data_IF_936509750569
#
_entry.id   IF_936509750569
#
_cell.length_a   1.000
_cell.length_b   1.000
_cell.length_c   1.000
_cell.angle_alpha   90.00
_cell.angle_beta   90.00
_cell.angle_gamma   90.00
#
_symmetry.space_group_name_H-M   'P 1'
#
loop_
_entity.id
_entity.type
_entity.pdbx_description
1 polymer ?
#
# COMPACT_ATOMS: atom_id res chain seq x y z
N UNK A 1 78.80 -51.86 8.01
CA UNK A 1 78.44 -51.02 9.61
C UNK A 1 76.85 -51.37 9.46
N UNK A 2 76.47 -52.30 9.68
CA UNK A 2 76.84 -52.64 11.51
C UNK A 2 76.65 -51.37 12.69
N UNK A 3 75.75 -51.44 13.30
CA UNK A 3 75.71 -52.63 14.36
C UNK A 3 73.71 -52.48 14.71
N UNK A 4 73.33 -53.49 14.95
CA UNK A 4 71.89 -53.54 15.75
C UNK A 4 72.07 -54.23 17.13
N UNK A 5 71.76 -53.96 18.00
CA UNK A 5 70.88 -54.49 18.76
C UNK A 5 69.05 -53.59 18.88
N UNK A 6 68.53 -54.17 19.74
CA UNK A 6 68.00 -55.82 20.39
C UNK A 6 67.59 -55.37 22.14
N UNK A 7 66.54 -56.24 22.35
CA UNK A 7 65.13 -57.08 22.43
C UNK A 7 64.26 -56.52 23.53
N UNK A 8 63.83 -57.56 23.37
CA UNK A 8 62.42 -58.11 24.54
C UNK A 8 61.65 -56.91 24.60
N UNK A 9 60.02 -56.89 24.91
CA UNK A 9 59.23 -57.92 24.85
C UNK A 9 58.24 -57.53 25.82
N UNK A 10 57.00 -57.48 26.84
CA UNK A 10 56.24 -58.79 26.14
C UNK A 10 54.74 -58.22 26.31
N UNK A 11 53.97 -58.46 25.53
CA UNK A 11 52.27 -58.58 25.57
C UNK A 11 51.31 -57.61 26.51
N UNK A 12 50.44 -57.23 26.14
CA UNK A 12 49.01 -58.11 26.53
C UNK A 12 47.72 -57.72 25.53
N UNK A 13 46.79 -58.59 25.28
CA UNK A 13 45.53 -58.31 25.60
C UNK A 13 44.75 -56.95 24.94
N UNK A 14 43.22 -56.34 24.17
CA UNK A 14 41.93 -57.27 23.69
C UNK A 14 41.46 -56.54 22.87
N UNK A 15 41.06 -57.15 22.11
CA UNK A 15 39.41 -57.24 21.61
C UNK A 15 38.46 -56.01 22.40
N UNK A 16 37.70 -55.31 21.87
CA UNK A 16 36.44 -55.61 20.89
C UNK A 16 35.99 -54.40 20.13
N UNK A 17 34.90 -54.45 19.07
CA UNK A 17 34.79 -53.84 18.27
C UNK A 17 33.74 -52.19 18.64
N UNK A 18 34.46 -51.12 18.85
CA UNK A 18 33.74 -50.12 19.35
C UNK A 18 33.38 -48.63 17.96
N UNK A 19 33.79 -48.78 16.64
CA UNK A 19 33.91 -47.86 15.95
C UNK A 19 32.65 -47.69 14.98
N UNK A 20 31.53 -48.55 14.31
CA UNK A 20 30.66 -48.31 13.36
C UNK A 20 29.25 -48.50 13.61
N UNK A 21 28.96 -48.37 15.11
CA UNK A 21 27.87 -48.16 14.90
C UNK A 21 27.57 -46.70 15.73
N UNK A 22 28.51 -45.53 16.31
CA UNK A 22 28.71 -44.25 16.12
C UNK A 22 27.83 -43.52 15.28
N UNK A 23 28.54 -43.25 14.08
CA UNK A 23 28.36 -43.08 13.04
C UNK A 23 27.12 -42.55 12.51
N UNK A 24 25.99 -43.69 12.80
CA UNK A 24 24.15 -44.06 12.02
C UNK A 24 23.61 -43.29 12.60
N UNK A 25 24.10 -42.96 14.09
CA UNK A 25 23.17 -42.16 15.28
C UNK A 25 22.81 -40.76 15.42
N UNK A 26 24.08 -40.19 14.79
CA UNK A 26 24.68 -39.08 14.70
C UNK A 26 23.84 -38.10 13.57
N UNK A 27 23.57 -39.02 12.44
CA UNK A 27 23.05 -38.16 11.29
C UNK A 27 21.56 -38.55 10.98
N UNK A 28 21.30 -39.17 12.26
CA UNK A 28 19.18 -39.62 12.07
C UNK A 28 19.03 -38.50 13.56
N UNK A 29 19.69 -38.07 13.92
CA UNK A 29 19.70 -36.85 14.68
C UNK A 29 19.59 -35.82 14.59
N UNK A 30 20.21 -35.22 13.21
CA UNK A 30 20.07 -33.93 12.02
C UNK A 30 19.03 -33.88 11.32
N UNK A 31 18.35 -35.18 11.26
CA UNK A 31 16.81 -34.91 10.36
C UNK A 31 15.47 -35.27 10.89
N UNK A 32 15.62 -35.04 11.97
CA UNK A 32 14.53 -35.34 12.79
C UNK A 32 14.53 -33.42 13.46
N UNK A 33 14.29 -32.61 12.44
CA UNK A 33 14.05 -31.12 12.92
C UNK A 33 13.15 -31.38 13.96
N UNK A 34 13.87 -31.24 15.50
CA UNK A 34 13.19 -30.58 16.92
C UNK A 34 12.42 -29.39 16.50
N UNK A 35 10.98 -29.33 16.37
CA UNK A 35 10.58 -27.83 16.02
C UNK A 35 10.84 -27.55 17.38
N UNK A 36 11.75 -25.68 17.00
CA UNK A 36 11.55 -25.10 18.38
C UNK A 36 10.22 -24.82 18.89
N UNK A 37 9.48 -25.97 19.58
CA UNK A 37 8.43 -25.72 20.60
C UNK A 37 9.43 -25.21 21.73
N UNK A 38 9.63 -23.67 21.59
CA UNK A 38 10.22 -23.46 22.98
C UNK A 38 8.12 -23.40 23.48
N UNK A 39 8.08 -23.55 24.50
CA UNK A 39 6.65 -23.62 25.36
C UNK A 39 6.74 -22.60 25.42
N UNK A 40 5.57 -21.71 24.60
CA UNK A 40 5.10 -20.40 24.70
C UNK A 40 4.56 -19.85 26.04
N UNK A 41 5.51 -18.88 26.11
CA UNK A 41 5.24 -18.14 27.77
C UNK A 41 3.55 -17.66 27.65
N UNK A 42 2.56 -18.41 29.28
CA UNK A 42 1.44 -18.38 28.93
C UNK A 42 1.01 -16.95 29.33
N UNK A 43 2.28 -16.03 29.48
CA UNK A 43 1.97 -14.83 28.97
C UNK A 43 2.08 -14.09 27.86
N UNK A 44 2.34 -14.79 27.10
CA UNK A 44 2.69 -14.70 25.18
C UNK A 44 1.00 -14.74 24.79
N UNK A 45 1.21 -16.10 25.46
CA UNK A 45 0.32 -16.64 24.47
C UNK A 45 -1.47 -16.00 25.06
N UNK A 46 -1.28 -15.29 26.24
CA UNK A 46 -2.53 -14.85 26.79
C UNK A 46 -2.79 -12.66 25.82
N UNK A 47 -1.52 -13.03 24.95
CA UNK A 47 -1.86 -11.62 23.96
C UNK A 47 -1.68 -12.32 22.75
N UNK A 48 -2.79 -13.04 22.00
CA UNK A 48 -2.90 -13.57 20.87
C UNK A 48 -4.03 -13.14 20.06
N UNK A 49 -3.79 -12.95 19.52
CA UNK A 49 -4.69 -12.57 18.33
C UNK A 49 -6.14 -13.73 18.27
N UNK A 50 -7.29 -13.72 17.94
CA UNK A 50 -8.01 -15.34 17.52
C UNK A 50 -8.18 -14.98 16.01
N UNK A 51 -6.82 -15.65 15.19
CA UNK A 51 -6.87 -15.52 13.73
C UNK A 51 -8.38 -16.28 13.51
N UNK A 52 -8.99 -17.23 13.35
CA UNK A 52 -10.75 -17.81 13.48
C UNK A 52 -11.34 -16.76 13.29
N UNK A 53 -11.77 -15.68 14.56
CA UNK A 53 -12.65 -14.78 14.42
C UNK A 53 -11.97 -13.33 13.95
N UNK A 54 -11.21 -13.49 13.50
CA UNK A 54 -10.29 -12.28 12.18
C UNK A 54 -10.50 -12.33 10.86
N UNK A 55 -10.55 -13.94 10.60
CA UNK A 55 -10.82 -14.45 9.17
C UNK A 55 -12.11 -14.06 9.09
N UNK A 56 -13.39 -14.43 10.04
CA UNK A 56 -14.64 -14.69 10.18
C UNK A 56 -14.92 -12.90 9.92
N UNK A 57 -14.67 -12.37 10.40
CA UNK A 57 -14.78 -10.73 10.12
C UNK A 57 -14.56 -10.31 9.35
N UNK A 58 -13.27 -10.84 8.47
CA UNK A 58 -12.93 -10.03 7.32
C UNK A 58 -13.93 -10.90 6.37
N UNK A 59 -13.80 -12.34 6.19
CA UNK A 59 -14.75 -12.95 5.10
C UNK A 59 -16.08 -12.11 5.06
N UNK A 60 -17.01 -12.30 6.71
CA UNK A 60 -17.91 -11.00 6.37
C UNK A 60 -17.95 -9.99 6.32
N UNK A 61 -16.92 -9.39 6.41
CA UNK A 61 -16.51 -7.76 5.67
C UNK A 61 -17.02 -8.17 4.38
N UNK A 62 -16.39 -8.90 3.54
CA UNK A 62 -16.43 -9.01 2.17
C UNK A 62 -17.56 -9.45 1.27
N UNK A 63 -18.53 -9.45 1.82
CA UNK A 63 -20.25 -9.86 1.75
C UNK A 63 -20.61 -8.75 1.02
N UNK A 64 -20.14 -7.60 1.67
CA UNK A 64 -20.58 -5.55 1.65
C UNK A 64 -19.99 -5.01 0.24
N UNK A 65 -20.63 -5.38 -0.54
CA UNK A 65 -19.83 -5.38 -1.92
C UNK A 65 -19.08 -6.31 -2.91
N UNK A 66 -19.19 -7.72 -2.11
CA UNK A 66 -19.28 -8.98 -3.12
C UNK A 66 -19.61 -8.75 -4.78
N UNK A 67 -18.14 -9.35 -5.79
CA UNK A 67 -18.54 -9.38 -7.22
C UNK A 67 -19.24 -10.40 -7.31
N UNK A 68 -19.96 -10.59 -8.54
CA UNK A 68 -20.14 -12.19 -9.23
C UNK A 68 -18.88 -13.05 -9.24
N UNK A 69 -17.87 -12.59 -10.27
CA UNK A 69 -16.75 -12.91 -10.15
C UNK A 69 -15.86 -13.25 -9.37
N UNK A 70 -16.27 -12.59 -7.74
CA UNK A 70 -15.46 -12.38 -7.01
C UNK A 70 -14.22 -11.02 -6.57
N UNK A 71 -13.93 -11.05 -5.79
CA UNK A 71 -13.17 -9.72 -4.97
C UNK A 71 -14.92 -8.95 -4.50
N UNK A 72 -14.12 -7.55 -4.14
CA UNK A 72 -15.10 -6.53 -3.79
C UNK A 72 -14.96 -5.53 -4.61
N UNK A 73 -16.11 -4.59 -4.46
CA UNK A 73 -16.88 -3.15 -4.88
C UNK A 73 -17.74 -2.58 -3.88
N UNK A 74 -16.50 -1.98 -3.17
CA UNK A 74 -17.33 -0.71 -1.97
C UNK A 74 -16.42 0.66 -1.78
N UNK A 75 -16.89 1.12 -2.74
CA UNK A 75 -16.80 2.61 -3.00
C UNK A 75 -16.68 3.32 -2.27
N UNK A 76 -16.21 4.39 -2.24
CA UNK A 76 -16.51 5.07 -0.76
C UNK A 76 -17.79 5.76 -1.07
N UNK A 77 -18.38 6.28 0.30
CA UNK A 77 -20.16 6.97 0.54
C UNK A 77 -21.25 5.90 -0.59
N UNK A 78 -20.58 4.82 -1.28
CA UNK A 78 -21.68 3.86 -1.98
C UNK A 78 -22.48 3.61 -0.60
N UNK A 79 -23.83 2.58 -1.27
CA UNK A 79 -24.62 1.68 -0.20
C UNK A 79 -23.86 0.88 0.64
N UNK A 80 -23.39 0.05 -0.27
CA UNK A 80 -22.18 -1.48 0.23
C UNK A 80 -21.26 -0.99 1.36
N UNK A 81 -20.59 0.56 1.12
CA UNK A 81 -20.03 0.77 1.96
C UNK A 81 -21.01 1.75 3.39
N UNK A 82 -21.78 2.05 3.05
CA UNK A 82 -22.52 2.46 4.17
C UNK A 82 -23.11 1.21 5.36
N UNK A 83 -23.50 0.31 4.41
CA UNK A 83 -24.12 -1.10 5.02
C UNK A 83 -22.68 -1.87 5.69
N UNK A 84 -21.50 -1.68 5.09
CA UNK A 84 -20.02 -2.12 5.87
C UNK A 84 -19.89 -1.45 6.77
N UNK A 85 -19.66 0.13 6.82
CA UNK A 85 -19.52 1.13 8.22
C UNK A 85 -20.10 0.91 9.19
N UNK A 86 -21.68 0.34 9.07
CA UNK A 86 -22.61 -0.20 10.02
C UNK A 86 -22.06 -1.68 10.86
N UNK A 87 -21.82 -1.92 9.87
CA UNK A 87 -21.37 -3.82 10.21
C UNK A 87 -19.91 -3.20 11.43
N UNK A 88 -18.96 -2.37 10.88
CA UNK A 88 -17.40 -2.63 11.79
C UNK A 88 -17.89 -1.34 12.67
N UNK A 89 -18.81 -0.57 12.41
CA UNK A 89 -19.17 0.58 13.71
C UNK A 89 -19.93 -0.93 14.94
N UNK A 90 -20.89 -1.32 14.72
CA UNK A 90 -21.06 -2.70 15.72
C UNK A 90 -20.19 -3.79 16.35
N UNK A 91 -19.28 -4.49 15.18
CA UNK A 91 -17.71 -4.53 15.76
C UNK A 91 -17.14 -3.92 17.12
N UNK A 92 -16.58 -2.84 16.74
CA UNK A 92 -16.01 -1.95 17.37
C UNK A 92 -17.00 -1.71 18.91
N UNK A 93 -18.11 -1.22 19.21
CA UNK A 93 -19.25 -1.38 19.83
C UNK A 93 -18.82 -2.81 20.82
N UNK A 94 -19.16 -4.17 19.74
CA UNK A 94 -19.00 -5.40 20.61
C UNK A 94 -17.57 -5.41 21.40
N UNK A 95 -16.83 -4.58 20.84
CA UNK A 95 -15.59 -5.13 21.06
C UNK A 95 -15.54 -4.07 22.46
N UNK A 96 -16.25 -3.19 22.87
CA UNK A 96 -16.05 -2.37 24.17
C UNK A 96 -15.38 -0.78 23.87
N UNK A 97 -15.55 -0.78 22.81
CA UNK A 97 -14.70 0.84 22.26
C UNK A 97 -16.14 1.71 22.50
N UNK A 98 -15.91 3.38 22.62
CA UNK A 98 -17.07 3.86 22.66
C UNK A 98 -16.72 4.47 21.21
N UNK A 99 -17.94 4.70 20.51
CA UNK A 99 -17.60 4.59 18.66
C UNK A 99 -18.28 5.97 18.32
N UNK A 100 -17.33 7.32 17.48
CA UNK A 100 -17.90 8.28 17.26
C UNK A 100 -17.32 8.20 15.90
N UNK A 101 -18.31 9.40 15.17
CA UNK A 101 -17.93 9.53 13.90
C UNK A 101 -17.73 11.02 13.86
N UNK A 102 -16.13 11.54 13.22
CA UNK A 102 -16.12 12.84 12.83
C UNK A 102 -16.62 13.14 11.70
N UNK A 103 -16.65 14.95 11.23
CA UNK A 103 -17.28 15.48 10.56
C UNK A 103 -16.77 14.99 9.30
N UNK A 104 -15.46 14.57 8.47
CA UNK A 104 -14.95 14.26 7.79
C UNK A 104 -15.32 12.71 7.50
N UNK A 105 -16.21 12.24 8.23
CA UNK A 105 -16.68 10.80 8.11
C UNK A 105 -16.14 9.46 8.75
N UNK A 106 -14.93 10.17 8.96
CA UNK A 106 -13.77 8.94 10.08
C UNK A 106 -13.96 7.98 11.38
N UNK A 107 -14.41 7.22 11.58
CA UNK A 107 -14.86 6.54 12.85
C UNK A 107 -14.37 5.89 13.52
N UNK A 108 -14.43 6.36 14.75
CA UNK A 108 -13.00 6.22 15.80
C UNK A 108 -13.77 5.16 17.12
N UNK A 109 -12.95 4.60 17.38
CA UNK A 109 -13.28 3.79 18.61
C UNK A 109 -12.92 3.79 20.28
N UNK A 110 -12.59 4.64 20.70
CA UNK A 110 -12.14 5.00 22.20
C UNK A 110 -12.07 3.75 22.79
N UNK A 111 -10.82 3.52 23.19
CA UNK A 111 -10.38 2.98 24.35
C UNK A 111 -9.60 3.60 25.56
N UNK A 112 -10.24 3.75 26.72
CA UNK A 112 -9.37 4.24 28.23
C UNK A 112 -8.36 3.91 28.42
N UNK A 113 -7.42 4.96 28.75
CA UNK A 113 -6.17 4.65 29.68
C UNK A 113 -6.18 5.05 30.90
N UNK A 114 -5.53 4.16 31.97
CA UNK A 114 -5.16 4.56 33.33
C UNK A 114 -4.58 5.64 33.08
N UNK A 115 -3.29 6.16 32.57
CA UNK A 115 -2.54 7.42 32.59
C UNK A 115 -3.38 8.39 31.26
N UNK A 116 -3.24 9.81 31.65
CA UNK A 116 -3.66 10.96 30.63
C UNK A 116 -2.01 10.90 29.58
N UNK A 117 -1.93 10.34 28.63
CA UNK A 117 -1.30 10.08 27.96
C UNK A 117 -1.87 10.11 26.38
N UNK A 118 -0.92 10.81 25.82
CA UNK A 118 -1.30 10.65 24.27
C UNK A 118 -1.73 9.67 23.64
N UNK A 119 -2.81 9.48 22.59
CA UNK A 119 -2.95 8.26 22.57
C UNK A 119 -2.31 7.25 21.43
N UNK A 120 -2.36 5.85 21.65
CA UNK A 120 -1.94 5.04 20.11
C UNK A 120 -3.23 5.06 18.90
N UNK A 121 -3.07 5.87 18.33
CA UNK A 121 -4.16 5.50 17.26
C UNK A 121 -3.79 4.42 16.04
N UNK A 122 -4.69 3.33 15.71
CA UNK A 122 -4.53 2.25 15.07
C UNK A 122 -5.46 2.24 14.03
N UNK A 123 -5.20 2.33 12.79
CA UNK A 123 -6.30 2.17 11.93
C UNK A 123 -5.49 1.96 10.24
N UNK A 124 -6.62 1.78 9.52
CA UNK A 124 -7.08 1.72 7.63
C UNK A 124 -7.84 2.05 6.95
N UNK A 125 -8.15 1.56 6.49
CA UNK A 125 -9.93 2.21 5.44
C UNK A 125 -10.64 0.44 5.57
N UNK A 126 -12.05 0.96 5.17
CA UNK A 126 -12.70 -0.63 4.31
C UNK A 126 -12.99 0.22 3.19
N UNK A 127 -13.37 1.17 2.31
CA UNK A 127 -13.42 1.44 0.79
C UNK A 127 -12.56 0.26 0.16
N UNK A 128 -12.77 0.13 -1.18
CA UNK A 128 -12.22 -0.20 -2.10
C UNK A 128 -11.63 0.46 -3.56
N UNK A 129 -10.99 0.12 -4.31
CA UNK A 129 -11.44 0.30 -5.79
C UNK A 129 -12.12 -1.01 -6.67
N UNK A 130 -12.66 -0.14 -7.70
CA UNK A 130 -13.33 -1.53 -8.35
C UNK A 130 -12.59 -3.01 -9.00
N UNK A 131 -13.42 -3.60 -8.32
CA UNK A 131 -12.97 -4.74 -8.38
C UNK A 131 -11.87 -5.02 -7.44
N UNK A 132 -11.54 -4.80 -6.62
CA UNK A 132 -10.31 -4.76 -5.45
C UNK A 132 -10.78 -6.05 -4.97
N UNK A 133 -9.00 -6.49 -4.10
CA UNK A 133 -9.17 -7.36 -3.06
C UNK A 133 -10.01 -7.50 -1.66
N UNK A 134 -10.13 -8.31 -0.75
CA UNK A 134 -10.68 -8.51 0.46
C UNK A 134 -10.04 -7.81 1.18
N UNK A 135 -8.59 -7.62 1.43
CA UNK A 135 -7.77 -7.31 2.65
C UNK A 135 -6.94 -6.11 2.21
N UNK A 136 -7.15 -5.23 1.31
CA UNK A 136 -6.44 -4.37 1.26
C UNK A 136 -7.50 -2.87 1.94
N UNK A 137 -6.81 -2.14 3.15
CA UNK A 137 -7.61 -1.90 3.74
C UNK A 137 -8.17 -2.79 4.82
N UNK A 138 -9.18 -3.61 4.90
CA UNK A 138 -9.71 -4.79 5.89
C UNK A 138 -8.82 -5.24 7.00
N UNK A 139 -7.60 -5.75 6.36
CA UNK A 139 -6.64 -6.27 7.39
C UNK A 139 -6.58 -5.39 8.16
N UNK A 140 -5.97 -4.41 8.26
CA UNK A 140 -5.82 -3.35 9.07
C UNK A 140 -7.43 -3.58 10.30
N UNK A 141 -8.07 -2.73 9.54
CA UNK A 141 -9.27 -2.23 10.22
C UNK A 141 -9.61 -3.40 11.32
N UNK A 142 -9.87 -4.31 10.39
CA UNK A 142 -10.35 -5.75 11.34
C UNK A 142 -8.92 -6.47 12.33
N UNK A 143 -7.60 -6.28 11.92
CA UNK A 143 -6.36 -6.29 12.89
C UNK A 143 -6.80 -5.32 14.18
N UNK A 144 -7.09 -4.30 14.26
CA UNK A 144 -6.99 -3.40 15.05
C UNK A 144 -8.19 -3.94 16.12
N UNK A 145 -9.53 -3.95 15.72
CA UNK A 145 -10.00 -4.27 16.64
C UNK A 145 -10.18 -5.48 17.15
N UNK A 146 -9.61 -6.69 16.35
CA UNK A 146 -9.03 -8.29 16.93
C UNK A 146 -8.23 -8.01 18.03
N UNK A 147 -7.34 -6.79 17.72
CA UNK A 147 -5.92 -6.26 18.78
C UNK A 147 -6.88 -5.84 20.23
N UNK A 148 -7.81 -4.93 20.13
CA UNK A 148 -8.66 -4.49 20.99
C UNK A 148 -9.67 -5.84 21.62
N UNK A 149 -9.95 -6.98 20.82
CA UNK A 149 -10.77 -7.91 21.40
C UNK A 149 -9.24 -8.86 22.40
N UNK A 150 -8.53 -9.05 21.37
CA UNK A 150 -7.59 -9.78 22.15
C UNK A 150 -7.03 -9.37 23.90
N UNK A 151 -6.96 -8.04 23.60
CA UNK A 151 -6.16 -7.49 25.15
C UNK A 151 -7.77 -7.05 26.11
N UNK A 152 -8.82 -7.07 25.92
CA UNK A 152 -9.69 -7.70 26.58
C UNK A 152 -10.09 -9.41 27.07
N UNK A 153 -9.91 -10.01 25.97
CA UNK A 153 -9.87 -11.30 26.43
C UNK A 153 -8.96 -11.66 27.29
N UNK A 154 -7.56 -11.35 27.11
CA UNK A 154 -6.54 -11.24 28.34
C UNK A 154 -6.72 -10.59 29.42
N UNK A 155 -7.51 -9.53 29.70
CA UNK A 155 -7.80 -8.66 30.58
C UNK A 155 -6.40 -7.70 30.58
N UNK A 156 -5.54 -7.16 29.71
CA UNK A 156 -4.39 -6.79 29.77
C UNK A 156 -4.42 -4.91 29.62
N UNK A 157 -4.48 -4.93 30.80
CA UNK A 157 -3.77 -3.46 30.53
C UNK A 157 -2.89 -2.35 29.84
N UNK A 158 -3.44 -1.60 29.22
CA UNK A 158 -2.43 -0.65 28.48
C UNK A 158 -1.87 0.94 29.32
N UNK A 159 -1.18 1.53 29.24
CA UNK A 159 -0.69 2.79 29.76
C UNK A 159 -1.32 3.96 29.47
N UNK A 160 -1.07 4.22 27.43
CA UNK A 160 -1.81 4.85 26.59
C UNK A 160 -3.04 4.41 26.36
N UNK A 161 -4.19 5.48 26.22
CA UNK A 161 -5.28 4.91 25.76
C UNK A 161 -4.87 4.32 23.97
N UNK A 162 -6.01 4.09 23.99
CA UNK A 162 -5.87 3.32 22.67
C UNK A 162 -7.82 4.08 21.59
N UNK A 163 -7.13 4.28 20.38
CA UNK A 163 -8.26 4.43 19.35
C UNK A 163 -7.79 3.60 18.16
N UNK A 164 -8.76 3.27 17.80
CA UNK A 164 -9.22 2.84 16.55
C UNK A 164 -9.67 3.85 15.43
N UNK A 165 -9.12 3.87 14.50
CA UNK A 165 -9.56 4.72 13.14
C UNK A 165 -10.04 3.45 11.96
N UNK A 166 -11.26 4.06 11.65
CA UNK A 166 -11.74 3.77 9.88
C UNK A 166 -11.29 5.01 8.98
N UNK A 167 -10.67 4.98 8.25
CA UNK A 167 -10.66 5.86 7.52
C UNK A 167 -11.32 6.30 6.45
N UNK A 168 -12.33 7.59 5.92
CA UNK A 168 -12.86 7.53 5.08
C UNK A 168 -12.57 8.14 3.28
N UNK A 169 -12.72 7.18 2.58
CA UNK A 169 -12.43 7.00 0.82
C UNK A 169 -10.78 7.42 0.91
N UNK A 170 -10.47 6.48 1.72
CA UNK A 170 -8.64 6.20 1.11
C UNK A 170 -8.30 6.45 -0.26
N UNK A 171 -8.78 5.29 -0.97
CA UNK A 171 -8.50 4.95 -2.31
C UNK A 171 -9.21 5.77 -3.46
N UNK A 172 -10.02 7.08 -3.45
CA UNK A 172 -10.51 8.04 -3.31
C UNK A 172 -10.97 8.12 -4.93
N UNK A 173 -11.59 7.16 -5.77
CA UNK A 173 -12.10 7.04 -7.20
C UNK A 173 -13.02 8.26 -7.38
N UNK A 174 -13.68 8.59 -6.26
CA UNK A 174 -14.99 9.80 -7.02
C UNK A 174 -14.49 11.24 -7.29
N UNK A 175 -13.18 11.08 -6.67
CA UNK A 175 -12.97 13.12 -6.43
C UNK A 175 -11.39 13.41 -6.98
N UNK A 176 -10.53 11.91 -7.47
CA UNK A 176 -9.07 12.19 -7.56
C UNK A 176 -8.96 12.75 -6.09
N UNK A 177 -8.63 12.59 -5.17
CA UNK A 177 -8.55 12.66 -3.63
C UNK A 177 -8.74 11.61 -3.11
N UNK A 178 -7.76 10.72 -3.23
CA UNK A 178 -7.12 9.66 -2.12
C UNK A 178 -6.82 10.61 -0.37
N UNK A 179 -6.83 9.16 0.27
CA UNK A 179 -6.40 9.66 2.10
C UNK A 179 -7.34 10.88 1.96
N UNK A 180 -8.98 10.38 1.69
CA UNK A 180 -9.56 12.18 2.41
C UNK A 180 -10.24 12.48 3.33
N UNK A 181 -10.29 10.99 4.65
CA UNK A 181 -10.65 10.93 5.47
C UNK A 181 -9.40 11.35 6.81
N UNK A 182 -8.37 10.98 6.48
CA UNK A 182 -6.65 10.91 7.07
C UNK A 182 -6.35 12.49 6.74
N UNK A 183 -6.11 12.79 5.41
CA UNK A 183 -6.11 13.90 4.97
C UNK A 183 -6.47 15.24 5.68
N UNK A 184 -7.92 15.66 5.58
CA UNK A 184 -8.33 16.19 6.59
C UNK A 184 -8.08 15.89 8.04
N UNK A 185 -7.62 14.69 8.76
CA UNK A 185 -7.75 14.84 10.25
C UNK A 185 -5.96 15.13 10.30
N UNK A 186 -4.67 14.65 9.27
CA UNK A 186 -3.79 15.73 9.61
C UNK A 186 -3.96 17.23 9.11
N UNK A 187 -4.88 18.02 8.41
CA UNK A 187 -5.09 19.00 8.15
C UNK A 187 -4.31 19.39 7.01
N UNK A 188 -3.88 18.57 6.02
CA UNK A 188 -3.47 18.75 4.78
C UNK A 188 -4.73 19.00 4.18
N UNK A 189 -5.98 18.60 3.92
CA UNK A 189 -7.23 19.01 3.48
C UNK A 189 -8.23 19.65 4.15
N UNK A 190 -9.20 20.69 3.73
CA UNK A 190 -9.89 21.51 4.46
C UNK A 190 -11.09 21.91 3.19
N UNK A 191 -11.76 22.92 3.39
CA UNK A 191 -13.21 23.85 3.11
C UNK A 191 -12.67 23.49 1.83
N UNK A 192 -11.65 23.79 0.98
CA UNK A 192 -11.61 23.61 -0.35
C UNK A 192 -12.19 22.24 -0.97
N UNK A 193 -12.23 21.18 -0.83
CA UNK A 193 -12.38 20.17 -1.28
C UNK A 193 -14.06 20.03 -1.24
N UNK A 194 -14.94 20.74 -0.12
CA UNK A 194 -16.15 20.00 -0.51
C UNK A 194 -16.81 20.53 -1.46
N UNK A 195 -16.23 21.82 -2.51
CA UNK A 195 -17.24 21.49 -3.71
C UNK A 195 -16.40 20.35 -5.03
N UNK A 196 -15.57 19.96 -4.94
CA UNK A 196 -15.04 19.14 -5.42
C UNK A 196 -16.08 17.82 -5.93
N UNK A 197 -16.78 17.95 -7.72
CA UNK A 197 -17.55 16.39 -7.78
C UNK A 197 -17.15 15.54 -8.20
N UNK A 198 -17.61 14.52 -8.44
CA UNK A 198 -17.76 13.21 -8.89
C UNK A 198 -18.14 13.23 -10.74
N UNK A 199 -17.98 11.81 -11.22
CA UNK A 199 -18.34 11.75 -12.75
C UNK A 199 -19.97 12.22 -12.65
N UNK A 200 -21.05 11.56 -11.72
CA UNK A 200 -22.37 11.75 -11.73
C UNK A 200 -22.90 13.18 -11.11
N UNK A 201 -21.36 14.14 -10.84
CA UNK A 201 -21.73 15.52 -10.31
C UNK A 201 -22.35 15.90 -9.04
N UNK A 202 -22.25 15.19 -8.07
CA UNK A 202 -22.25 15.15 -6.20
C UNK A 202 -21.50 15.66 -6.11
N UNK A 203 -21.12 16.38 -5.11
CA UNK A 203 -19.62 17.16 -4.60
C UNK A 203 -19.64 16.14 -3.13
N UNK A 204 -18.63 16.39 -2.69
CA UNK A 204 -17.91 15.87 -1.30
C UNK A 204 -18.80 15.92 -0.44
N UNK A 205 -19.41 17.54 -0.36
CA UNK A 205 -20.38 17.98 0.73
C UNK A 205 -21.70 17.15 0.38
N UNK A 206 -21.99 16.29 -0.73
CA UNK A 206 -23.04 15.52 -0.51
C UNK A 206 -22.89 14.83 -0.52
N UNK A 207 -21.93 14.20 -0.52
CA UNK A 207 -21.84 12.63 -0.14
C UNK A 207 -21.42 12.64 1.74
N UNK A 208 -20.78 13.69 2.36
CA UNK A 208 -20.78 13.77 3.38
C UNK A 208 -21.80 13.73 4.33
N UNK A 209 -23.11 14.53 3.44
CA UNK A 209 -24.32 14.41 4.37
C UNK A 209 -24.89 13.04 4.22
N UNK A 210 -24.81 12.34 3.10
CA UNK A 210 -25.39 10.72 3.36
C UNK A 210 -24.43 9.97 4.17
N UNK A 211 -23.26 10.34 5.04
CA UNK A 211 -22.91 9.88 6.09
C UNK A 211 -23.60 10.63 7.78
N UNK A 212 -25.01 11.34 7.33
CA UNK A 212 -25.15 12.52 8.27
C UNK A 212 -24.44 13.13 8.92
N UNK A 213 -22.96 13.77 8.17
CA UNK A 213 -22.16 14.73 8.69
C UNK A 213 -22.19 16.20 7.84
N UNK A 214 -22.01 17.16 8.95
CA UNK A 214 -22.15 18.69 8.90
C UNK A 214 -20.69 19.12 8.03
N UNK A 215 -20.77 19.25 6.50
CA UNK A 215 -19.94 19.83 6.08
C UNK A 215 -19.38 20.86 6.22
N UNK A 216 -20.03 22.22 6.94
CA UNK A 216 -19.97 23.16 7.66
C UNK A 216 -18.45 22.81 8.81
N UNK A 217 -18.99 21.62 9.14
CA UNK A 217 -17.47 21.21 10.66
C UNK A 217 -16.71 20.15 10.17
N UNK A 218 -16.19 20.16 8.51
CA UNK A 218 -14.99 19.24 8.06
C UNK A 218 -13.34 19.79 8.56
N UNK A 219 -13.52 20.65 9.00
CA UNK A 219 -12.30 21.24 9.83
C UNK A 219 -11.92 20.59 11.47
N UNK A 220 -12.76 21.07 12.04
CA UNK A 220 -13.29 20.06 13.31
C UNK A 220 -12.85 18.53 13.69
N UNK A 221 -12.90 17.75 12.17
CA UNK A 221 -12.23 16.41 12.14
C UNK A 221 -10.26 16.32 12.37
N UNK A 222 -9.99 17.59 12.78
CA UNK A 222 -8.30 17.81 12.57
C UNK A 222 -7.95 16.77 14.09
N UNK A 223 -7.25 16.13 13.81
CA UNK A 223 -6.43 15.50 15.36
C UNK A 223 -5.50 16.52 15.94
N UNK A 224 -5.63 17.10 16.64
CA UNK A 224 -4.92 18.00 17.18
C UNK A 224 -3.57 17.73 17.63
N UNK A 225 -2.47 18.74 17.53
CA UNK A 225 -0.96 18.25 17.65
C UNK A 225 -0.40 17.93 19.34
N UNK A 226 0.36 16.91 19.26
CA UNK A 226 0.64 16.62 20.72
C UNK A 226 -0.35 15.24 20.92
N UNK A 227 -1.59 14.74 20.53
CA UNK A 227 -2.65 14.26 21.14
C UNK A 227 -2.31 12.78 20.57
N UNK A 228 -1.52 12.67 20.08
CA UNK A 228 -0.89 11.36 19.41
C UNK A 228 0.41 11.03 19.97
N UNK A 229 0.62 9.72 20.70
CA UNK A 229 1.98 9.23 20.61
C UNK A 229 2.61 8.61 19.77
N UNK A 230 1.66 7.57 18.92
CA UNK A 230 2.09 7.09 17.45
C UNK A 230 0.81 6.51 16.79
N UNK A 231 0.86 6.06 15.16
CA UNK A 231 -0.30 5.35 14.80
C UNK A 231 0.72 4.85 13.87
N UNK A 232 -0.20 3.45 13.72
CA UNK A 232 0.33 1.87 13.86
C UNK A 232 -0.86 2.15 12.26
N UNK A 233 -0.55 1.21 11.37
CA UNK A 233 -1.33 0.53 10.45
C UNK A 233 -0.81 -0.82 9.82
N UNK A 234 -1.34 -1.56 9.93
CA UNK A 234 -0.75 -3.26 9.29
C UNK A 234 -1.56 -3.12 7.77
N UNK A 235 -1.07 -3.57 7.11
CA UNK A 235 -1.31 -4.14 5.90
C UNK A 235 -0.71 -4.63 5.14
N UNK A 236 -1.57 -5.58 3.75
CA UNK A 236 -0.58 -6.28 3.00
C UNK A 236 0.52 -5.41 2.40
N UNK A 237 1.43 -5.99 1.62
CA UNK A 237 2.36 -5.92 0.97
C UNK A 237 2.16 -5.17 -0.41
N UNK A 238 0.98 -5.63 -1.17
CA UNK A 238 0.32 -5.18 -2.49
C UNK A 238 1.53 -5.29 -3.36
N UNK A 239 2.94 -5.73 -3.15
CA UNK A 239 4.20 -6.57 -3.68
C UNK A 239 4.40 -7.96 -3.63
N UNK A 240 4.80 -8.71 -4.22
CA UNK A 240 5.30 -9.96 -4.30
C UNK A 240 6.77 -9.75 -3.60
N UNK A 241 7.11 -9.44 -2.73
CA UNK A 241 8.53 -9.25 -2.44
C UNK A 241 8.75 -10.20 -1.12
N UNK A 242 7.56 -9.91 -0.06
CA UNK A 242 7.65 -10.94 1.23
C UNK A 242 7.39 -12.23 0.57
N UNK A 243 6.19 -12.41 0.09
CA UNK A 243 5.91 -14.05 -0.53
C UNK A 243 7.39 -14.60 -1.56
N UNK A 244 7.76 -13.69 -2.35
CA UNK A 244 8.93 -14.51 -3.06
C UNK A 244 10.35 -14.76 -2.03
N UNK A 245 10.44 -14.16 -1.27
CA UNK A 245 11.21 -14.01 -0.04
C UNK A 245 10.95 -15.13 0.98
N UNK A 246 9.76 -15.33 1.02
CA UNK A 246 9.01 -16.16 2.37
C UNK A 246 9.02 -15.69 3.31
N UNK A 247 8.98 -14.42 3.42
CA UNK A 247 9.08 -13.72 4.92
C UNK A 247 7.73 -13.55 5.19
N UNK A 248 6.89 -13.60 6.54
CA UNK A 248 5.99 -12.99 7.03
C UNK A 248 5.82 -12.10 7.49
N UNK A 249 6.61 -10.84 7.82
CA UNK A 249 6.34 -9.72 8.20
C UNK A 249 7.26 -8.44 7.23
N UNK A 250 6.87 -7.63 6.92
CA UNK A 250 7.49 -6.73 6.74
C UNK A 250 7.61 -5.63 7.74
N UNK A 251 8.71 -4.49 8.15
CA UNK A 251 8.62 -3.66 8.98
C UNK A 251 9.09 -2.76 8.05
N UNK A 252 7.88 -1.96 7.38
CA UNK A 252 7.42 -0.66 6.55
C UNK A 252 8.45 0.48 7.44
N UNK A 253 9.85 1.09 6.33
CA UNK A 253 10.91 1.85 6.82
C UNK A 253 10.46 3.53 6.32
N UNK A 254 9.13 3.18 5.42
CA UNK A 254 8.69 4.05 4.61
C UNK A 254 7.92 4.29 3.54
N UNK A 255 7.11 5.24 2.93
CA UNK A 255 6.31 5.06 1.99
C UNK A 255 7.31 5.67 0.54
N UNK A 256 6.74 5.34 -0.42
CA UNK A 256 7.14 5.74 -1.94
C UNK A 256 6.84 7.11 -1.76
N UNK A 257 7.35 8.66 -2.66
CA UNK A 257 7.02 9.60 -2.57
C UNK A 257 6.44 10.88 -4.07
N UNK A 258 4.93 11.16 -4.38
CA UNK A 258 4.18 10.92 -5.00
C UNK A 258 4.91 12.36 -5.79
N UNK A 259 4.39 12.93 -7.17
CA UNK A 259 4.72 13.10 -8.74
C UNK A 259 3.09 13.39 -9.99
N UNK A 260 2.17 12.64 -10.12
CA UNK A 260 1.48 12.90 -10.96
C UNK A 260 1.60 13.48 -12.37
N UNK A 261 1.37 12.92 -13.62
CA UNK A 261 2.29 13.91 -14.94
C UNK A 261 1.32 13.98 -15.61
N UNK A 262 1.05 15.93 -16.51
CA UNK A 262 0.49 15.82 -17.55
C UNK A 262 1.04 16.71 -18.76
N UNK A 263 1.49 15.28 -19.85
CA UNK A 263 1.75 15.36 -21.00
C UNK A 263 1.14 14.94 -22.15
N UNK A 264 0.76 15.08 -22.53
CA UNK A 264 0.07 14.44 -24.24
C UNK A 264 0.66 14.53 -25.44
N UNK A 265 0.50 14.16 -26.44
CA UNK A 265 1.22 14.76 -27.89
C UNK A 265 0.24 15.05 -28.68
N UNK A 266 0.72 15.95 -29.79
CA UNK A 266 -0.46 16.54 -30.75
C UNK A 266 0.00 16.14 -31.92
N UNK A 267 -0.88 16.22 -33.08
CA UNK A 267 -0.94 15.62 -34.30
C UNK A 267 -1.55 16.15 -35.62
N UNK A 268 -1.57 15.67 -36.91
CA UNK A 268 -2.27 16.42 -37.77
C UNK A 268 -2.88 15.00 -38.01
N UNK A 269 -4.13 14.87 -37.95
CA UNK A 269 -5.35 14.19 -38.53
C UNK A 269 -5.42 14.31 -39.81
N UNK A 270 -5.44 13.06 -40.57
CA UNK A 270 -5.76 12.70 -42.22
C UNK A 270 -5.71 11.56 -42.47
N UNK A 271 -6.42 10.93 -43.42
CA UNK A 271 -6.55 9.93 -44.04
C UNK A 271 -5.46 8.83 -44.22
N UNK A 272 -5.68 7.81 -43.14
CA UNK A 272 -4.46 6.61 -42.84
C UNK A 272 -4.18 6.02 -44.23
N UNK A 273 -4.85 6.04 -45.45
CA UNK A 273 -4.81 5.16 -46.66
C UNK A 273 -4.38 6.28 -47.11
N UNK A 274 -4.17 7.59 -47.43
CA UNK A 274 -3.35 8.64 -48.62
C UNK A 274 -2.63 9.64 -48.17
N UNK A 275 -2.53 9.40 -46.92
CA UNK A 275 -0.83 11.05 -46.27
C UNK A 275 0.12 9.53 -46.07
N UNK A 276 0.47 10.17 -47.10
CA UNK A 276 2.37 9.69 -47.01
C UNK A 276 3.17 9.83 -46.00
N UNK A 277 3.79 8.53 -45.74
CA UNK A 277 4.28 8.27 -44.44
C UNK A 277 5.12 9.89 -44.08
N UNK A 278 5.92 10.36 -44.77
CA UNK A 278 7.14 11.72 -44.80
C UNK A 278 6.23 12.89 -44.56
N UNK A 279 4.79 12.96 -44.60
CA UNK A 279 3.53 13.94 -44.33
C UNK A 279 3.16 14.01 -43.41
N UNK A 280 2.98 12.84 -42.29
CA UNK A 280 2.48 12.66 -40.99
C UNK A 280 2.89 13.02 -40.46
N UNK A 281 2.00 13.59 -39.22
CA UNK A 281 2.41 14.22 -37.51
C UNK A 281 1.18 13.14 -36.97
N UNK A 282 1.66 12.13 -36.27
CA UNK A 282 1.47 11.42 -35.98
C UNK A 282 1.15 10.86 -34.54
N UNK A 283 0.07 11.24 -33.71
CA UNK A 283 0.03 11.74 -32.41
C UNK A 283 0.43 10.24 -31.53
N UNK A 284 -0.20 9.44 -31.87
CA UNK A 284 0.13 8.51 -31.32
C UNK A 284 1.37 7.51 -31.29
N UNK A 285 1.60 7.52 -32.60
CA UNK A 285 3.44 7.13 -33.04
C UNK A 285 4.32 7.37 -31.97
N UNK A 286 4.12 8.94 -31.75
CA UNK A 286 5.07 10.12 -30.70
C UNK A 286 4.67 9.51 -29.26
N UNK A 287 3.30 9.21 -28.85
CA UNK A 287 3.58 8.96 -27.83
C UNK A 287 3.55 7.67 -27.83
N UNK A 288 3.35 7.07 -28.00
CA UNK A 288 4.33 5.33 -27.63
C UNK A 288 5.80 5.50 -27.78
N UNK A 289 6.47 6.37 -28.52
CA UNK A 289 7.81 6.57 -28.13
C UNK A 289 8.22 7.04 -26.83
N UNK A 290 7.12 8.16 -26.07
CA UNK A 290 7.21 8.17 -24.99
C UNK A 290 7.56 7.40 -23.69
N UNK A 291 6.73 6.75 -24.04
CA UNK A 291 5.92 5.53 -23.52
C UNK A 291 7.63 4.44 -23.33
N UNK A 292 8.39 3.72 -24.27
CA UNK A 292 9.20 2.95 -24.23
C UNK A 292 10.47 3.94 -23.87
N UNK A 293 10.87 5.38 -24.29
CA UNK A 293 11.89 6.35 -23.68
C UNK A 293 11.82 6.37 -22.07
N UNK A 294 10.44 6.29 -21.64
CA UNK A 294 9.93 6.29 -20.09
C UNK A 294 10.82 4.79 -19.54
N UNK A 295 10.08 3.74 -20.02
CA UNK A 295 10.81 2.63 -19.13
C UNK A 295 12.25 2.46 -19.41
N UNK A 296 12.73 2.74 -20.62
CA UNK A 296 14.29 2.48 -20.89
C UNK A 296 15.13 3.77 -19.67
N UNK A 297 14.41 4.87 -19.55
CA UNK A 297 15.27 5.53 -18.06
C UNK A 297 15.06 5.03 -16.79
N UNK A 298 13.63 4.61 -17.09
CA UNK A 298 13.23 4.07 -15.32
C UNK A 298 14.44 2.70 -15.13
N UNK A 299 13.86 1.88 -16.00
CA UNK A 299 15.41 0.61 -16.52
C UNK A 299 16.99 0.62 -16.45
N UNK A 300 17.20 2.48 -16.70
CA UNK A 300 18.58 2.33 -16.65
C UNK A 300 19.64 3.26 -15.56
N UNK A 301 18.16 3.73 -14.21
CA UNK A 301 18.24 4.28 -13.01
C UNK A 301 18.39 3.20 -11.91
N UNK A 302 19.42 3.10 -11.01
CA UNK A 302 19.73 2.13 -9.58
C UNK A 302 19.13 2.17 -8.81
N UNK A 303 18.28 1.13 -8.43
CA UNK A 303 17.62 1.34 -7.24
C UNK A 303 16.15 0.11 -7.25
N UNK A 304 14.91 0.47 -7.06
CA UNK A 304 13.21 -0.18 -7.14
C UNK A 304 12.57 0.86 -7.69
N UNK A 305 12.86 1.96 -8.39
CA UNK A 305 11.96 2.45 -9.34
C UNK A 305 11.38 2.04 -10.51
N UNK A 306 10.31 2.18 -10.23
CA UNK A 306 9.53 1.64 -11.48
C UNK A 306 8.91 2.70 -12.47
N UNK A 307 7.80 2.18 -13.50
CA UNK A 307 7.72 3.35 -14.19
C UNK A 307 6.40 2.78 -15.38
N UNK A 308 4.88 3.46 -14.89
CA UNK A 308 3.73 2.88 -15.71
C UNK A 308 2.75 4.05 -15.93
N UNK A 309 3.02 3.54 -17.79
CA UNK A 309 1.81 4.13 -18.09
C UNK A 309 0.73 3.53 -18.27
N UNK A 310 -0.32 3.57 -17.43
CA UNK A 310 -1.37 2.93 -16.96
C UNK A 310 -2.84 3.33 -17.83
N UNK A 311 -3.04 4.11 -18.74
CA UNK A 311 -3.75 4.38 -19.42
C UNK A 311 -3.51 5.51 -20.64
N UNK A 312 -4.04 5.42 -21.88
CA UNK A 312 -3.64 5.53 -23.23
C UNK A 312 -4.79 5.72 -24.19
N UNK A 313 -5.62 6.88 -24.80
CA UNK A 313 -6.36 6.95 -25.61
C UNK A 313 -6.32 7.79 -26.51
N UNK A 314 -6.39 7.68 -28.19
CA UNK A 314 -6.20 8.21 -29.05
C UNK A 314 -7.51 8.11 -29.80
N UNK A 315 -7.49 9.82 -30.32
CA UNK A 315 -8.92 10.35 -30.70
C UNK A 315 -8.78 10.32 -32.48
N UNK A 316 -9.64 9.99 -33.28
CA UNK A 316 -10.84 10.02 -33.33
C UNK A 316 -10.82 8.50 -32.80
N UNK A 317 -10.16 7.66 -32.83
CA UNK A 317 -9.98 6.22 -32.70
C UNK A 317 -10.82 5.57 -33.64
N UNK A 318 -10.65 6.23 -34.54
CA UNK A 318 -11.01 5.32 -36.14
C UNK A 318 -9.85 4.91 -36.77
N UNK A 319 -9.98 3.58 -37.09
CA UNK A 319 -9.17 2.69 -37.65
C UNK A 319 -8.31 3.23 -39.03
N UNK A 320 -9.02 4.16 -39.98
CA UNK A 320 -8.97 4.56 -40.53
C UNK A 320 -8.48 6.07 -40.88
N UNK A 321 -8.13 6.86 -39.56
CA UNK A 321 -7.69 8.49 -39.46
C UNK A 321 -6.42 8.21 -38.49
N UNK A 322 -5.61 8.96 -38.93
CA UNK A 322 -4.18 9.71 -37.93
C UNK A 322 -4.77 10.41 -37.19
N UNK A 323 -4.27 10.11 -35.66
CA UNK A 323 -5.05 11.06 -34.40
C UNK A 323 -4.91 11.71 -34.26
N UNK A 324 -5.64 12.85 -34.38
CA UNK A 324 -6.24 14.33 -33.33
C UNK A 324 -5.42 14.73 -32.32
N UNK A 325 -5.60 15.67 -31.82
CA UNK A 325 -5.95 16.41 -30.67
C UNK A 325 -7.42 16.96 -30.37
N UNK A 326 -7.64 17.05 -29.37
CA UNK A 326 -6.92 16.74 -28.22
C UNK A 326 -7.45 16.21 -27.07
N UNK A 327 -6.86 15.68 -25.97
CA UNK A 327 -7.35 15.33 -24.82
C UNK A 327 -8.19 14.46 -24.28
N UNK A 328 -8.09 13.46 -23.28
CA UNK A 328 -7.93 13.19 -21.84
C UNK A 328 -7.01 11.70 -21.50
N UNK A 329 -6.46 12.37 -20.46
CA UNK A 329 -5.86 10.86 -19.06
C UNK A 329 -5.88 11.02 -17.96
N UNK A 330 -5.45 10.48 -16.65
CA UNK A 330 -5.06 10.66 -15.56
C UNK A 330 -3.88 9.55 -14.96
N UNK A 331 -3.22 10.74 -13.57
CA UNK A 331 -2.60 9.30 -12.62
C UNK A 331 -1.13 9.94 -13.03
N UNK A 332 -0.13 9.05 -12.35
CA UNK A 332 -0.38 8.16 -11.01
C UNK A 332 1.45 7.85 -10.68
N UNK A 333 2.23 8.82 -10.32
CA UNK A 333 3.57 8.63 -10.15
C UNK A 333 4.20 8.89 -8.79
N UNK A 334 5.57 8.15 -8.29
CA UNK A 334 6.03 8.78 -6.95
C UNK A 334 7.75 8.50 -7.00
N UNK A 335 9.09 9.38 -6.77
CA UNK A 335 9.64 9.52 -6.84
C UNK A 335 10.08 11.21 -6.44
N UNK A 336 10.88 11.21 -4.95
CA UNK A 336 11.54 12.36 -4.65
C UNK A 336 13.13 13.29 -5.30
N UNK A 337 13.75 12.21 -5.93
CA UNK A 337 15.16 12.17 -5.85
C UNK A 337 15.72 12.20 -7.09
N UNK A 338 14.53 11.39 -8.37
CA UNK A 338 14.78 11.39 -9.89
C UNK A 338 14.99 12.67 -10.55
N UNK A 339 16.60 13.07 -10.30
CA UNK A 339 17.04 13.50 -11.27
C UNK A 339 17.01 13.59 -12.56
N UNK A 340 15.49 14.46 -13.87
CA UNK A 340 14.90 14.14 -14.58
C UNK A 340 15.98 14.72 -15.60
N UNK A 341 17.01 15.91 -15.54
CA UNK A 341 18.11 16.49 -16.60
C UNK A 341 18.77 15.05 -17.09
N UNK A 342 18.34 14.12 -17.18
CA UNK A 342 19.09 12.98 -17.63
C UNK A 342 18.07 12.75 -18.90
N UNK A 343 16.78 13.10 -18.76
CA UNK A 343 15.48 12.49 -19.48
C UNK A 343 15.99 14.31 -20.75
N UNK A 344 16.38 15.35 -20.67
CA UNK A 344 16.25 16.84 -21.13
C UNK A 344 17.69 16.84 -22.28
N UNK A 345 18.53 15.61 -21.55
CA UNK A 345 19.52 15.03 -22.35
C UNK A 345 19.70 14.20 -23.44
N UNK A 346 18.13 13.66 -23.28
CA UNK A 346 18.15 12.22 -24.32
C UNK A 346 16.63 12.25 -25.14
N UNK A 347 15.80 13.32 -24.78
CA UNK A 347 15.15 13.47 -26.07
C UNK A 347 15.48 14.44 -26.51
N UNK A 348 15.24 14.29 -27.78
CA UNK A 348 15.79 15.24 -28.89
C UNK A 348 15.16 17.02 -28.55
N UNK A 349 14.62 17.66 -28.04
CA UNK A 349 13.68 18.34 -27.33
C UNK A 349 13.50 18.93 -26.22
N UNK A 350 13.80 20.11 -26.12
CA UNK A 350 13.54 21.14 -24.75
C UNK A 350 12.71 20.52 -23.90
N UNK A 351 12.68 20.29 -22.53
CA UNK A 351 11.85 20.37 -21.85
C UNK A 351 11.70 21.45 -20.40
N UNK A 352 10.71 22.25 -20.44
CA UNK A 352 10.95 23.03 -19.15
C UNK A 352 9.53 22.63 -17.90
N UNK A 353 10.05 22.95 -17.15
CA UNK A 353 8.77 22.32 -16.10
C UNK A 353 8.87 24.07 -14.91
N UNK A 354 7.39 23.95 -15.13
CA UNK A 354 6.82 24.89 -14.09
C UNK A 354 5.81 24.11 -12.72
N UNK A 355 6.10 24.80 -11.13
CA UNK A 355 5.64 24.10 -10.38
C UNK A 355 4.08 24.80 -9.82
N UNK A 356 3.10 23.98 -9.53
CA UNK A 356 2.06 24.38 -9.44
C UNK A 356 1.44 23.92 -8.23
N UNK A 357 2.47 22.95 -7.35
CA UNK A 357 2.28 22.68 -5.99
C UNK A 357 2.02 20.98 -6.28
N UNK A 358 0.72 20.48 -5.54
CA UNK A 358 0.64 19.07 -5.70
C UNK A 358 0.42 18.60 -7.39
N UNK A 359 1.43 19.22 -8.00
CA UNK A 359 1.42 18.99 -9.25
C UNK A 359 2.70 19.99 -10.13
N UNK A 360 2.88 19.05 -10.88
CA UNK A 360 4.32 19.96 -11.91
C UNK A 360 4.10 19.81 -13.09
N UNK A 361 3.50 21.34 -14.09
CA UNK A 361 3.41 21.11 -15.39
C UNK A 361 4.81 20.99 -15.93
N UNK A 362 4.89 20.35 -17.32
CA UNK A 362 5.93 20.03 -17.90
C UNK A 362 5.42 20.46 -19.32
N UNK A 363 6.32 21.44 -19.77
CA UNK A 363 6.18 22.08 -21.11
C UNK A 363 7.34 22.01 -22.10
N UNK A 364 6.97 20.94 -23.07
CA UNK A 364 7.60 21.20 -24.21
C UNK A 364 6.92 22.21 -25.52
N UNK A 365 7.95 22.60 -26.41
CA UNK A 365 7.41 23.46 -27.34
C UNK A 365 6.00 23.62 -27.73
N UNK A 366 4.85 23.90 -27.45
CA UNK A 366 3.47 24.08 -27.57
C UNK A 366 2.97 21.91 -27.81
N UNK A 367 2.60 21.77 -26.85
CA UNK A 367 2.51 20.16 -26.62
C UNK A 367 2.04 20.19 -24.73
N UNK A 368 1.07 19.70 -24.84
CA UNK A 368 -0.05 19.60 -23.69
C UNK A 368 -0.67 18.27 -23.26
N UNK A 369 -0.85 17.56 -21.87
CA UNK A 369 -1.71 16.39 -21.70
C UNK A 369 -1.60 15.65 -21.19
N UNK A 370 -0.82 14.21 -20.42
CA UNK A 370 -0.79 13.12 -19.48
C UNK A 370 0.30 12.05 -19.99
N UNK A 371 1.01 11.92 -18.81
CA UNK A 371 1.95 10.49 -18.71
C UNK A 371 2.24 10.03 -17.24
N UNK A 372 2.82 8.71 -16.68
CA UNK A 372 2.70 8.27 -15.63
C UNK A 372 3.89 7.65 -15.10
N UNK A 373 4.38 7.30 -13.84
CA UNK A 373 5.76 6.93 -13.58
C UNK A 373 6.21 6.59 -12.16
N UNK A 374 5.21 5.45 -11.09
CA UNK A 374 5.39 5.18 -9.68
C UNK A 374 6.88 4.69 -9.50
N UNK A 375 7.74 5.05 -8.60
CA UNK A 375 8.83 4.23 -8.12
C UNK A 375 8.96 4.22 -6.88
N UNK A 376 9.98 3.20 -6.47
CA UNK A 376 9.50 2.32 -4.70
C UNK A 376 11.18 2.77 -4.11
N UNK A 377 11.47 3.21 -3.26
CA UNK A 377 12.64 2.92 -2.10
C UNK A 377 11.96 1.63 -1.32
N UNK A 378 12.48 0.49 -1.50
CA UNK A 378 12.51 -0.64 -0.38
C UNK A 378 13.72 -0.87 0.38
N UNK A 379 13.52 0.07 1.71
CA UNK A 379 15.00 -0.30 2.53
C UNK A 379 14.76 -1.20 3.48
N UNK A 380 15.86 -2.37 2.93
CA UNK A 380 15.15 -3.22 3.87
C UNK A 380 16.46 -3.43 4.70
N UNK A 381 16.23 -2.76 6.04
CA UNK A 381 17.32 -2.80 7.14
C UNK A 381 17.53 -3.89 7.54
N UNK A 382 18.21 -4.33 7.20
CA UNK A 382 18.72 -5.83 8.03
C UNK A 382 19.59 -5.17 9.55
N UNK A 383 18.89 -5.61 10.41
CA UNK A 383 19.81 -4.82 12.05
C UNK A 383 20.68 -5.90 11.89
N UNK A 384 22.17 -5.09 11.93
CA UNK A 384 23.74 -5.25 11.56
C UNK A 384 23.69 -5.48 13.28
N UNK A 385 23.98 -6.94 13.38
CA UNK A 385 24.31 -7.22 14.61
C UNK A 385 25.77 -6.27 15.04
N UNK A 386 25.60 -5.91 16.14
CA UNK A 386 26.58 -5.07 17.22
C UNK A 386 26.27 -5.31 18.24
#
# INVERSE_FOLDING_TARGET
>A
MTMSQGSFARASTTDTPGRLRLFAAIVCALLLGAGDARAEDPSAQARHINPQRLQATLEKLSEFGRNPEGGVTRLGFSQTDLDARAYVTSLMQCAGLEVRVDPAGNIYGWCEGPEPLPKLLFGSHIDSVPHGGNFDGPLGSLGDIEVIRALNDGAIPTRNPLEVVIWTNEEGPHFGISALGSGVAAGELGAEILGRRDDDGLTVADWLRRYGQDPARLTDARIAPGALAAILELHIEQGPVLDENKVQIGVVSGIVSLKRWKCLTTGLANHAGTTPMNRRKDALAAAAKHLLALRDVVRAETGTQVGTVGYMKAEPGAPNVIPLPPLEAHNSVYDPDLNLALLENRSLLDMQFEDRGAWRDARIGQMRGVLSITAQPVGYGCPSSS
#
